data_IF_499973336000
#
_entry.id   IF_499973336000
#
_cell.length_a   1.000
_cell.length_b   1.000
_cell.length_c   1.000
_cell.angle_alpha   90.00
_cell.angle_beta   90.00
_cell.angle_gamma   90.00
#
_symmetry.space_group_name_H-M   'P 1'
#
loop_
_entity.id
_entity.type
_entity.pdbx_description
1 polymer ?
#
# COMPACT_ATOMS: atom_id res chain seq x y z
N UNK A 1 -4.06 3.44 -5.01
CA UNK A 1 -5.18 3.37 -4.27
C UNK A 1 -5.88 4.22 -3.84
N UNK A 2 -7.23 4.14 -4.22
CA UNK A 2 -7.86 5.45 -3.38
C UNK A 2 -8.93 4.96 -2.19
N UNK A 3 -9.15 6.54 -1.52
CA UNK A 3 -9.75 5.61 -0.38
C UNK A 3 -11.33 5.52 -0.64
N UNK A 4 -11.80 4.99 0.38
CA UNK A 4 -13.13 4.27 -0.07
C UNK A 4 -13.86 5.37 0.44
N UNK A 5 -15.15 5.49 0.33
CA UNK A 5 -16.47 6.75 0.41
C UNK A 5 -17.05 6.05 1.76
N UNK A 6 -17.50 6.86 2.66
CA UNK A 6 -18.30 7.23 3.74
C UNK A 6 -18.79 5.78 4.20
N UNK A 7 -20.03 5.55 3.02
CA UNK A 7 -20.90 4.32 2.44
C UNK A 7 -19.85 3.11 2.57
N UNK A 8 -19.27 3.12 1.68
CA UNK A 8 -18.36 1.66 1.57
C UNK A 8 -17.54 1.34 2.50
N UNK A 9 -16.72 2.21 3.15
CA UNK A 9 -16.20 2.01 4.78
C UNK A 9 -16.85 1.57 5.85
N UNK A 10 -18.11 2.14 5.75
CA UNK A 10 -19.30 1.52 6.78
C UNK A 10 -19.83 0.19 6.99
N UNK A 11 -20.19 0.07 4.99
CA UNK A 11 -20.85 -1.21 4.57
C UNK A 11 -19.33 -2.72 4.74
N UNK A 12 -18.26 -2.12 4.84
CA UNK A 12 -17.12 -3.21 4.96
C UNK A 12 -16.97 -3.68 5.80
N UNK A 13 -16.94 -2.23 7.14
CA UNK A 13 -16.44 -2.50 8.36
C UNK A 13 -17.02 -3.53 9.40
N UNK A 14 -15.81 -3.90 9.98
CA UNK A 14 -16.17 -4.88 11.07
C UNK A 14 -16.75 -4.58 12.58
N UNK A 15 -18.01 -5.05 12.88
CA UNK A 15 -18.51 -5.20 14.33
C UNK A 15 -17.43 -4.83 15.34
N UNK A 16 -18.35 -3.95 16.36
CA UNK A 16 -17.27 -3.55 17.29
C UNK A 16 -16.03 -2.37 17.41
N UNK A 17 -16.00 -1.79 18.24
CA UNK A 17 -15.21 -0.34 18.32
C UNK A 17 -13.44 -0.81 18.34
N UNK A 18 -12.62 0.08 17.06
CA UNK A 18 -11.66 -0.78 17.66
C UNK A 18 -10.70 -0.13 18.77
N UNK A 19 -11.21 0.64 19.49
CA UNK A 19 -10.69 1.16 21.07
C UNK A 19 -12.16 1.08 22.04
N UNK A 20 -11.00 0.71 23.32
CA UNK A 20 -11.56 0.03 24.60
C UNK A 20 -12.34 1.75 25.26
N UNK A 21 -11.11 2.44 24.81
CA UNK A 21 -11.51 3.62 25.52
C UNK A 21 -11.30 4.85 24.76
N UNK A 22 -11.85 6.12 25.42
CA UNK A 22 -11.16 7.56 24.91
C UNK A 22 -10.09 7.67 24.44
N UNK A 23 -8.93 7.10 25.46
CA UNK A 23 -7.63 7.28 25.91
C UNK A 23 -7.15 6.56 24.59
N UNK A 24 -7.44 5.38 24.35
CA UNK A 24 -7.03 4.55 23.10
C UNK A 24 -7.20 5.03 21.85
N UNK A 25 -8.07 5.45 21.93
CA UNK A 25 -8.96 6.38 20.60
C UNK A 25 -7.81 7.59 20.25
N UNK A 26 -7.51 8.44 21.51
CA UNK A 26 -6.47 9.85 21.42
C UNK A 26 -5.25 9.05 20.79
N UNK A 27 -4.86 8.33 21.30
CA UNK A 27 -3.31 7.97 21.04
C UNK A 27 -3.25 7.31 19.93
N UNK A 28 -4.57 7.06 19.04
CA UNK A 28 -4.08 6.10 17.93
C UNK A 28 -4.01 6.99 17.16
N UNK A 29 -5.07 7.86 17.34
CA UNK A 29 -5.43 9.18 16.09
C UNK A 29 -4.28 10.18 16.72
N UNK A 30 -3.46 10.35 17.30
CA UNK A 30 -2.16 11.14 17.43
C UNK A 30 -1.15 10.96 16.60
N UNK A 31 -0.71 9.04 16.59
CA UNK A 31 0.05 8.37 15.70
C UNK A 31 0.00 8.45 14.29
N UNK A 32 -1.05 7.95 13.85
CA UNK A 32 -1.75 8.33 12.48
C UNK A 32 -2.48 9.55 12.28
N UNK A 33 -3.89 9.92 12.34
CA UNK A 33 -5.08 10.80 11.61
C UNK A 33 -4.25 12.49 11.70
N UNK A 34 -3.87 12.53 13.26
CA UNK A 34 -3.09 13.75 12.68
C UNK A 34 -1.91 14.24 12.16
N UNK A 35 -1.32 13.10 11.37
CA UNK A 35 -0.26 13.67 10.59
C UNK A 35 -0.61 12.97 9.12
N UNK A 36 -2.21 12.24 9.22
CA UNK A 36 -2.04 11.71 7.67
C UNK A 36 -2.31 13.27 6.98
N UNK A 37 -2.04 12.85 5.90
CA UNK A 37 -3.22 13.63 4.38
C UNK A 37 -4.26 13.90 4.51
N UNK A 38 -4.71 12.64 4.47
CA UNK A 38 -6.32 12.18 4.24
C UNK A 38 -6.84 12.87 5.50
N UNK A 39 -6.26 13.27 6.37
CA UNK A 39 -7.44 13.86 7.89
C UNK A 39 -7.22 15.26 8.13
N UNK A 40 -6.02 15.97 6.98
CA UNK A 40 -5.67 17.07 6.92
C UNK A 40 -6.91 18.29 6.77
N UNK A 41 -7.96 17.94 6.39
CA UNK A 41 -8.85 18.71 5.63
C UNK A 41 -9.93 18.58 7.30
N UNK A 42 -10.45 17.90 7.76
CA UNK A 42 -10.68 18.11 8.97
C UNK A 42 -10.05 18.44 10.17
N UNK A 43 -8.78 18.77 10.39
CA UNK A 43 -7.78 19.75 11.10
C UNK A 43 -8.26 21.28 10.75
N UNK A 44 -9.21 21.47 9.54
CA UNK A 44 -9.22 22.85 9.11
C UNK A 44 -10.46 23.15 8.74
N UNK A 45 -11.19 22.58 9.86
CA UNK A 45 -12.85 22.48 9.72
C UNK A 45 -13.20 22.02 8.20
N UNK A 46 -12.23 21.60 7.68
CA UNK A 46 -13.06 21.28 6.38
C UNK A 46 -13.66 19.83 6.48
N UNK A 47 -14.91 19.72 7.51
CA UNK A 47 -14.98 17.94 7.57
C UNK A 47 -15.49 17.10 6.24
N UNK A 48 -16.44 18.02 5.11
CA UNK A 48 -16.96 17.28 4.09
C UNK A 48 -15.54 16.13 3.13
N UNK A 49 -14.23 16.70 3.57
CA UNK A 49 -12.88 16.01 2.80
C UNK A 49 -12.52 15.57 3.75
N UNK A 50 -13.18 14.87 4.78
CA UNK A 50 -12.06 14.41 6.07
C UNK A 50 -12.06 12.75 5.67
N UNK A 51 -11.12 12.08 6.25
CA UNK A 51 -10.89 10.66 6.29
C UNK A 51 -11.89 9.59 6.69
N UNK A 52 -12.82 9.15 5.67
CA UNK A 52 -14.27 8.31 6.26
C UNK A 52 -14.12 7.31 7.23
N UNK A 53 -12.52 6.48 7.50
CA UNK A 53 -12.42 5.37 7.86
C UNK A 53 -12.40 6.03 9.28
N UNK A 54 -11.78 7.39 9.84
CA UNK A 54 -11.89 7.87 11.36
C UNK A 54 -13.24 7.87 11.56
N UNK A 55 -14.08 8.42 10.74
CA UNK A 55 -15.72 8.80 10.90
C UNK A 55 -16.33 7.15 11.48
N UNK A 56 -16.19 6.10 10.44
CA UNK A 56 -16.09 4.69 10.51
C UNK A 56 -16.03 4.28 12.31
N UNK A 57 -14.64 4.41 12.76
CA UNK A 57 -14.33 3.94 14.24
C UNK A 57 -14.96 4.58 15.14
N UNK A 58 -15.32 5.79 14.75
CA UNK A 58 -15.74 6.96 15.74
C UNK A 58 -17.29 7.15 15.94
N UNK A 59 -18.08 5.81 15.08
CA UNK A 59 -18.95 5.45 15.09
C UNK A 59 -19.50 4.00 15.75
N UNK A 60 -18.55 3.33 16.20
CA UNK A 60 -18.22 2.30 17.20
C UNK A 60 -17.59 0.93 16.25
N UNK A 61 -17.69 0.84 15.04
CA UNK A 61 -17.14 -0.22 13.88
C UNK A 61 -15.37 0.09 13.16
N UNK A 62 -15.04 -1.47 13.76
CA UNK A 62 -13.93 -1.57 13.05
C UNK A 62 -13.07 -1.27 11.73
N UNK A 63 -13.04 0.09 10.76
CA UNK A 63 -12.60 -0.28 9.23
C UNK A 63 -11.38 -1.57 8.87
N UNK A 64 -12.29 -2.08 7.66
CA UNK A 64 -11.74 -3.10 7.35
C UNK A 64 -10.08 -2.93 6.21
N UNK A 65 -10.01 -1.74 6.22
CA UNK A 65 -8.56 -1.23 5.82
C UNK A 65 -7.54 -1.29 7.30
N UNK A 66 -8.20 -1.26 8.51
CA UNK A 66 -7.15 -1.07 10.02
C UNK A 66 -6.69 -3.01 10.26
N UNK A 67 -5.07 -3.30 9.68
CA UNK A 67 -5.00 -4.80 9.97
C UNK A 67 -4.49 -4.22 11.13
N UNK A 68 -4.95 -5.56 11.90
CA UNK A 68 -4.77 -5.63 13.51
C UNK A 68 -3.41 -6.24 13.71
N UNK A 69 -2.73 -5.20 14.36
CA UNK A 69 -1.15 -6.08 14.84
C UNK A 69 -1.04 -7.02 16.02
N UNK A 70 -0.41 -7.93 15.72
CA UNK A 70 -0.41 -9.43 16.83
C UNK A 70 0.61 -8.73 18.52
N UNK A 71 1.27 -7.78 18.21
CA UNK A 71 2.09 -7.76 19.65
C UNK A 71 1.69 -5.90 19.56
N UNK A 72 0.68 -5.37 19.89
CA UNK A 72 0.13 -3.64 19.93
C UNK A 72 0.87 -3.21 21.32
N UNK A 73 1.47 -1.84 21.29
CA UNK A 73 1.30 -0.80 22.62
C UNK A 73 -0.13 -0.05 22.33
N UNK A 74 -0.13 0.47 22.98
CA UNK A 74 -1.48 1.53 23.57
C UNK A 74 -1.34 2.70 22.17
N UNK A 75 -2.15 2.81 21.15
CA UNK A 75 -1.72 3.85 20.73
C UNK A 75 -0.89 3.28 18.90
N UNK A 76 -0.58 1.54 18.92
CA UNK A 76 -0.50 1.19 17.85
C UNK A 76 -1.26 -0.44 18.04
N UNK A 77 -2.36 -0.25 17.79
CA UNK A 77 -2.98 -1.46 18.06
C UNK A 77 -3.27 -2.26 16.69
N UNK A 78 -3.25 -1.21 15.18
CA UNK A 78 -3.74 -1.80 13.77
C UNK A 78 -2.38 -0.92 13.20
N UNK A 79 -2.65 -1.39 11.45
CA UNK A 79 -2.26 -0.55 10.55
C UNK A 79 -2.83 0.10 9.80
N UNK A 80 -3.21 1.21 9.44
CA UNK A 80 -3.80 1.56 8.18
C UNK A 80 -3.21 1.62 6.88
N UNK A 81 -3.88 0.68 5.87
CA UNK A 81 -3.03 0.48 4.59
C UNK A 81 -3.41 1.52 3.50
N UNK A 82 -4.04 2.57 4.14
CA UNK A 82 -3.98 4.74 3.47
C UNK A 82 -3.48 4.98 4.21
N UNK A 83 -3.01 5.15 5.50
CA UNK A 83 -2.02 5.73 6.12
C UNK A 83 -0.57 6.62 5.46
N UNK A 84 -0.76 7.99 5.13
CA UNK A 84 0.27 8.37 4.00
C UNK A 84 0.42 10.04 4.88
N UNK A 85 2.23 9.45 5.80
CA UNK A 85 2.48 11.08 6.48
C UNK A 85 2.51 12.04 5.51
N UNK A 86 2.01 13.50 5.92
CA UNK A 86 2.20 14.83 5.61
C UNK A 86 3.18 15.17 4.83
N UNK A 87 4.72 14.62 5.54
CA UNK A 87 6.24 14.76 5.51
C UNK A 87 6.93 14.19 4.91
N UNK A 88 6.00 13.21 3.92
CA UNK A 88 6.49 11.73 3.89
C UNK A 88 7.16 12.01 2.57
N UNK A 89 7.04 13.06 1.97
CA UNK A 89 6.99 14.30 0.26
C UNK A 89 6.28 13.11 -0.80
N UNK A 90 5.79 14.13 -1.30
CA UNK A 90 4.86 13.85 -2.36
C UNK A 90 5.29 12.71 -3.09
N UNK A 91 5.29 12.83 -4.43
CA UNK A 91 5.40 11.67 -5.39
C UNK A 91 6.47 12.51 -6.64
N UNK A 92 7.61 13.01 -5.76
CA UNK A 92 8.95 13.40 -6.88
C UNK A 92 9.42 11.47 -7.03
N UNK A 93 9.17 11.31 -8.61
CA UNK A 93 9.79 10.32 -8.98
C UNK A 93 11.13 10.29 -8.07
N UNK A 94 11.19 9.04 -7.31
CA UNK A 94 12.38 8.48 -6.85
C UNK A 94 13.64 9.05 -8.09
N UNK A 95 14.28 10.45 -7.97
CA UNK A 95 15.69 10.48 -8.40
C UNK A 95 16.74 9.49 -8.39
N UNK A 96 17.21 9.10 -9.09
CA UNK A 96 18.17 7.78 -9.46
C UNK A 96 19.28 8.73 -8.68
N UNK A 97 19.57 8.13 -7.78
CA UNK A 97 20.90 8.13 -7.07
C UNK A 97 21.51 7.80 -8.02
N UNK A 98 23.16 8.74 -8.19
CA UNK A 98 24.40 9.07 -8.84
C UNK A 98 24.81 7.65 -8.48
N UNK A 99 25.34 6.97 -9.80
CA UNK A 99 26.01 5.51 -9.33
C UNK A 99 27.73 6.26 -8.56
N UNK A 100 27.88 5.75 -7.29
CA UNK A 100 28.83 6.19 -6.62
C UNK A 100 29.86 5.65 -7.32
N UNK A 101 31.69 6.46 -6.97
CA UNK A 101 32.56 6.66 -8.11
C UNK A 101 33.43 5.31 -7.69
N UNK A 102 33.28 4.72 -9.07
CA UNK A 102 33.99 3.22 -8.93
C UNK A 102 33.02 1.80 -8.60
N UNK A 103 31.55 2.14 -9.11
CA UNK A 103 30.69 1.37 -9.32
C UNK A 103 30.47 1.79 -11.05
N UNK A 104 30.64 0.91 -11.28
CA UNK A 104 30.64 0.21 -13.01
C UNK A 104 28.81 0.49 -13.50
N UNK A 105 28.12 1.50 -14.01
CA UNK A 105 26.84 1.33 -14.20
C UNK A 105 26.09 0.14 -14.60
N UNK A 106 24.82 0.14 -14.81
CA UNK A 106 24.10 -1.39 -15.21
C UNK A 106 24.58 -1.58 -16.52
N UNK A 107 24.71 -2.35 -17.10
CA UNK A 107 25.13 -2.55 -18.24
C UNK A 107 23.85 -2.41 -19.24
N UNK A 108 23.93 -1.99 -20.28
CA UNK A 108 22.34 -1.95 -21.24
C UNK A 108 21.98 -3.44 -21.37
N UNK A 109 20.56 -3.53 -21.44
CA UNK A 109 19.70 -4.71 -21.06
C UNK A 109 19.91 -5.21 -22.61
N UNK A 110 19.53 -4.63 -23.74
CA UNK A 110 19.57 -4.69 -25.27
C UNK A 110 20.51 -5.92 -25.82
N UNK A 111 21.76 -6.65 -25.25
CA UNK A 111 22.46 -7.43 -25.43
C UNK A 111 22.03 -8.63 -24.64
N UNK A 112 21.15 -8.43 -23.59
CA UNK A 112 20.87 -9.45 -23.24
C UNK A 112 19.10 -9.74 -22.93
N UNK A 113 18.49 -9.16 -23.98
CA UNK A 113 17.34 -9.56 -24.25
C UNK A 113 16.97 -10.19 -25.36
N UNK A 114 17.29 -11.51 -24.80
CA UNK A 114 17.13 -12.78 -25.30
C UNK A 114 15.45 -12.95 -25.07
N UNK A 115 14.60 -13.40 -26.82
CA UNK A 115 13.93 -13.77 -26.74
C UNK A 115 13.33 -14.87 -25.61
N UNK A 116 12.56 -14.90 -24.32
CA UNK A 116 12.34 -15.78 -23.27
C UNK A 116 11.28 -16.30 -23.90
N UNK A 117 11.58 -17.65 -24.59
CA UNK A 117 10.74 -18.37 -24.29
C UNK A 117 10.33 -19.23 -23.14
N UNK A 118 9.23 -19.05 -22.83
CA UNK A 118 8.56 -19.89 -21.32
C UNK A 118 8.55 -20.81 -22.41
N UNK A 119 9.15 -22.13 -20.53
CA UNK A 119 9.08 -23.57 -20.78
C UNK A 119 7.86 -24.31 -21.87
N UNK A 120 6.67 -23.44 -21.91
CA UNK A 120 5.70 -23.82 -23.01
C UNK A 120 6.27 -23.66 -24.43
N UNK A 121 6.88 -22.73 -24.72
CA UNK A 121 7.27 -22.60 -25.95
C UNK A 121 8.33 -23.17 -26.59
N UNK A 122 9.18 -23.75 -25.52
CA UNK A 122 10.59 -25.04 -26.03
C UNK A 122 10.04 -26.25 -26.51
N UNK A 123 8.98 -26.41 -25.95
CA UNK A 123 8.54 -28.37 -25.97
C UNK A 123 7.95 -28.45 -27.77
N UNK A 124 7.25 -27.55 -28.24
CA UNK A 124 6.25 -27.71 -29.81
C UNK A 124 7.87 -27.74 -30.30
N UNK A 125 9.00 -26.98 -30.52
CA UNK A 125 9.73 -26.76 -31.33
C UNK A 125 11.17 -27.86 -30.83
N UNK A 126 10.98 -28.91 -29.80
CA UNK A 126 12.03 -29.96 -29.94
C UNK A 126 11.57 -31.00 -30.92
N UNK A 127 10.34 -31.65 -30.67
CA UNK A 127 9.71 -32.50 -31.46
C UNK A 127 9.47 -32.17 -33.03
N UNK A 128 9.66 -30.90 -33.86
CA UNK A 128 9.63 -30.61 -34.94
C UNK A 128 11.30 -30.40 -35.33
N UNK A 129 12.39 -30.44 -34.46
CA UNK A 129 13.53 -30.75 -34.75
C UNK A 129 13.59 -32.31 -34.80
N UNK A 130 13.33 -32.99 -33.91
CA UNK A 130 13.32 -34.51 -34.06
C UNK A 130 12.71 -35.26 -35.57
N UNK A 131 11.32 -34.47 -36.52
CA UNK A 131 11.10 -34.74 -37.32
C UNK A 131 12.03 -34.43 -38.31
N UNK A 132 12.45 -33.49 -38.31
CA UNK A 132 13.18 -32.44 -39.65
C UNK A 132 14.46 -33.44 -39.68
N UNK A 133 15.04 -34.40 -38.68
CA UNK A 133 16.13 -34.62 -38.87
C UNK A 133 16.10 -36.33 -38.93
N UNK A 134 14.61 -37.07 -39.51
CA UNK A 134 14.71 -38.39 -40.12
C UNK A 134 14.42 -38.22 -41.78
N UNK A 135 15.08 -37.74 -42.28
CA UNK A 135 15.10 -37.40 -44.18
C UNK A 135 16.48 -37.99 -44.18
#
# INVERSE_FOLDING_TARGET
MTLPTCEQALASAREGSPFSNGTEGYAWMENNCERCVHDAATRRDDWANGCPLILVALLGKTPAEWLRKDHAHMGDQYTCIYFRDEDDGGPGEPTPIPDPPGQEGLFPRDEFERPCLMFADTAPRLAERETAGAL
#
